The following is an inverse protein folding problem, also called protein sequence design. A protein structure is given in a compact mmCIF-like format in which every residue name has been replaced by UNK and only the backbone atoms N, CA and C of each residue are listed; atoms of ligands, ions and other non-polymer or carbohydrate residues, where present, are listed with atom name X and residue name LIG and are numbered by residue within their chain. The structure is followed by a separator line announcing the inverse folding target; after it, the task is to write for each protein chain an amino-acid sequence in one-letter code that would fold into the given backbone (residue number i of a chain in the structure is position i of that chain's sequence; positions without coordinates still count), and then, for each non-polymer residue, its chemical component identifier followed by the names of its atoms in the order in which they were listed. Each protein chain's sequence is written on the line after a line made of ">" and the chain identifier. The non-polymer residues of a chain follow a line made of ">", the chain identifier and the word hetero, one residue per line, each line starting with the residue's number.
data_IF_192132747529
#
_entry.id   IF_192132747529
#
_cell.length_a   1.000
_cell.length_b   1.000
_cell.length_c   1.000
_cell.angle_alpha   90.00
_cell.angle_beta   90.00
_cell.angle_gamma   90.00
#
_symmetry.space_group_name_H-M   'P 1'
#
loop_
_entity.id
_entity.type
_entity.pdbx_description
1 polymer ?
#
# COMPACT_ATOMS: atom_id res chain seq x y z
N UNK A 1 15.52 6.89 18.74
CA UNK A 1 15.07 8.30 18.61
C UNK A 1 13.40 7.99 18.12
N UNK A 2 12.91 8.18 19.32
CA UNK A 2 11.14 7.90 19.22
C UNK A 2 10.91 9.32 18.32
N UNK A 3 9.97 8.79 17.19
CA UNK A 3 9.27 10.25 16.53
C UNK A 3 8.46 10.27 17.31
N UNK A 4 8.38 11.82 17.15
CA UNK A 4 7.55 12.60 17.74
C UNK A 4 5.70 12.41 17.38
N UNK A 5 5.05 12.87 18.27
CA UNK A 5 3.18 12.18 17.73
C UNK A 5 2.96 13.32 16.65
N UNK A 6 3.29 14.17 16.44
CA UNK A 6 3.38 15.52 15.05
C UNK A 6 4.23 14.55 14.14
N UNK A 7 5.24 14.14 13.83
CA UNK A 7 6.17 13.47 13.08
C UNK A 7 4.84 12.65 12.56
N UNK A 8 4.85 11.47 13.23
CA UNK A 8 3.72 10.71 12.73
C UNK A 8 2.64 10.94 12.49
N UNK A 9 1.77 11.67 12.82
CA UNK A 9 0.09 13.00 12.03
C UNK A 9 0.96 13.29 10.96
N UNK A 10 1.97 13.68 10.62
CA UNK A 10 2.59 13.97 9.26
C UNK A 10 2.28 13.34 8.59
N UNK A 11 3.17 11.79 8.87
CA UNK A 11 3.72 10.75 7.99
C UNK A 11 1.92 10.15 8.00
N UNK A 12 1.29 9.92 8.96
CA UNK A 12 -0.05 9.53 8.09
C UNK A 12 -0.59 10.17 7.18
N UNK A 13 -0.55 11.55 7.62
CA UNK A 13 -1.17 12.04 6.38
C UNK A 13 -0.36 12.36 4.87
N UNK A 14 0.41 11.98 5.02
CA UNK A 14 1.35 12.00 3.68
C UNK A 14 0.64 10.58 2.80
N UNK A 15 1.00 9.60 3.61
CA UNK A 15 0.63 8.09 3.54
C UNK A 15 -0.64 7.84 3.11
N UNK A 16 -1.65 8.48 3.62
CA UNK A 16 -3.35 8.41 3.30
C UNK A 16 -3.27 9.22 2.04
N UNK A 17 -2.80 10.20 2.05
CA UNK A 17 -2.64 10.88 0.48
C UNK A 17 -2.35 10.32 -0.79
N UNK A 18 -1.09 9.40 -0.53
CA UNK A 18 -0.60 8.99 -1.23
C UNK A 18 -0.86 7.05 -2.19
N UNK A 19 -2.46 7.00 -0.66
CA UNK A 19 -2.80 5.72 -0.91
C UNK A 19 -4.10 6.00 -1.50
N UNK A 20 -4.72 7.26 -1.28
CA UNK A 20 -6.01 7.80 -2.27
C UNK A 20 -5.89 7.84 -3.46
N UNK A 21 -4.64 8.19 -4.11
CA UNK A 21 -3.93 8.47 -5.75
C UNK A 21 -3.99 7.02 -5.91
N UNK A 22 -3.26 5.71 -5.21
CA UNK A 22 -3.52 4.45 -5.39
C UNK A 22 -4.59 4.26 -6.05
N UNK A 23 -5.64 4.59 -5.02
CA UNK A 23 -7.16 3.85 -5.13
C UNK A 23 -7.54 4.21 -6.87
N UNK A 24 -7.43 5.66 -6.80
CA UNK A 24 -8.12 6.68 -8.03
C UNK A 24 -6.96 5.71 -9.40
N UNK A 25 -6.34 5.33 -9.03
CA UNK A 25 -5.66 4.76 -10.45
C UNK A 25 -6.32 3.46 -10.52
N UNK A 26 -6.47 2.84 -9.22
CA UNK A 26 -6.60 1.40 -9.28
C UNK A 26 -8.29 1.03 -9.99
N UNK A 27 -9.08 2.40 -9.44
CA UNK A 27 -10.36 2.20 -9.94
C UNK A 27 -10.30 2.99 -11.09
N UNK A 28 -9.24 3.93 -12.26
CA UNK A 28 -9.36 3.89 -13.74
C UNK A 28 -8.76 3.03 -14.23
N UNK A 29 -8.20 2.04 -13.50
CA UNK A 29 -7.51 0.95 -14.32
C UNK A 29 -8.62 -0.21 -14.39
N UNK A 30 -9.66 -0.31 -13.92
CA UNK A 30 -10.52 -1.38 -13.59
C UNK A 30 -11.96 -1.09 -14.32
N UNK A 31 -12.03 0.41 -14.51
CA UNK A 31 -13.38 0.84 -14.85
C UNK A 31 -12.84 1.11 -16.58
N UNK A 32 -11.76 1.66 -16.68
CA UNK A 32 -11.09 2.03 -18.44
C UNK A 32 -10.15 0.76 -18.99
N UNK A 33 -11.05 -0.15 -18.97
CA UNK A 33 -9.87 -1.74 -19.14
C UNK A 33 -9.25 -1.50 -20.38
N UNK A 34 -7.91 -1.44 -19.90
CA UNK A 34 -6.70 -0.47 -20.35
C UNK A 34 -6.80 -0.66 -22.01
N UNK A 35 -7.81 0.36 -22.87
CA UNK A 35 -7.28 0.55 -23.99
C UNK A 35 -6.15 0.61 -24.15
N UNK A 36 -5.54 -0.24 -24.64
CA UNK A 36 -4.51 -0.30 -24.97
C UNK A 36 -4.08 0.01 -26.83
N UNK A 37 -4.09 1.06 -26.84
CA UNK A 37 -4.26 2.00 -28.13
C UNK A 37 -1.85 2.01 -29.03
N UNK A 38 -1.91 0.51 -29.29
CA UNK A 38 -0.46 0.49 -29.89
C UNK A 38 -0.38 1.51 -31.26
N UNK A 39 -0.30 2.53 -30.74
CA UNK A 39 0.26 3.15 -31.67
C UNK A 39 1.96 3.35 -31.47
N UNK A 40 2.62 2.45 -32.06
CA UNK A 40 4.02 2.07 -32.18
C UNK A 40 4.41 1.02 -31.15
N UNK A 41 5.42 0.56 -31.99
CA UNK A 41 6.41 -0.99 -31.08
C UNK A 41 6.94 0.18 -30.28
N UNK A 42 7.18 1.80 -29.74
CA UNK A 42 8.09 2.08 -28.72
C UNK A 42 7.26 3.21 -27.24
N UNK A 43 6.12 2.70 -26.92
CA UNK A 43 5.42 3.52 -26.39
C UNK A 43 4.48 2.43 -25.08
N UNK A 44 4.63 1.37 -25.34
CA UNK A 44 4.01 0.55 -24.36
C UNK A 44 4.58 0.18 -22.97
N UNK A 45 5.68 -0.05 -23.10
CA UNK A 45 6.57 -0.07 -21.99
C UNK A 45 6.36 1.01 -20.77
N UNK A 46 6.14 2.43 -21.09
CA UNK A 46 6.47 3.07 -20.10
C UNK A 46 5.31 3.27 -18.90
N UNK A 47 3.77 2.39 -19.46
CA UNK A 47 3.02 2.59 -18.27
C UNK A 47 2.43 1.61 -18.01
N UNK A 48 2.83 0.57 -18.17
CA UNK A 48 2.55 -0.80 -17.45
C UNK A 48 2.85 -1.02 -16.04
N UNK A 49 2.16 0.27 -14.62
CA UNK A 49 2.59 -0.28 -13.59
C UNK A 49 1.41 -1.09 -13.83
N UNK A 50 1.79 -2.50 -13.68
CA UNK A 50 0.74 -3.49 -13.24
C UNK A 50 -0.22 -3.44 -12.38
N UNK A 51 -1.23 -4.01 -12.85
CA UNK A 51 -2.71 -3.77 -11.13
C UNK A 51 -1.61 -4.33 -10.32
N UNK A 52 -1.38 -5.29 -10.80
CA UNK A 52 -0.34 -6.00 -9.54
C UNK A 52 0.46 -5.24 -8.50
N UNK A 53 1.43 -4.94 -8.76
CA UNK A 53 2.19 -3.83 -8.69
C UNK A 53 1.15 -2.28 -7.61
N UNK A 54 0.46 -2.22 -8.09
CA UNK A 54 -0.38 -0.74 -7.78
C UNK A 54 -1.00 -1.53 -6.11
N UNK A 55 -1.63 -3.03 -6.42
CA UNK A 55 -2.10 -3.63 -5.10
C UNK A 55 -0.97 -3.91 -4.62
N UNK A 56 0.00 -4.49 -4.31
CA UNK A 56 1.31 -4.45 -3.63
C UNK A 56 0.89 -3.09 -3.12
N UNK A 57 1.65 -1.53 -3.58
CA UNK A 57 1.81 -0.76 -2.97
C UNK A 57 0.64 -0.43 -2.20
N UNK A 58 -0.49 -0.18 -2.52
CA UNK A 58 -1.82 -0.27 -1.61
C UNK A 58 -1.92 -1.08 -0.61
N UNK A 59 -1.40 -2.34 -0.69
CA UNK A 59 -1.46 -3.23 0.90
C UNK A 59 -0.08 -2.74 1.28
N UNK A 60 0.84 -2.43 1.29
CA UNK A 60 1.84 -1.88 2.15
C UNK A 60 1.65 -0.36 2.79
N UNK A 61 1.06 0.07 1.87
CA UNK A 61 0.70 1.63 2.25
C UNK A 61 -0.42 2.10 3.70
N UNK A 62 -1.08 0.67 3.13
CA UNK A 62 -1.94 0.13 4.37
C UNK A 62 -1.52 -0.48 5.87
N UNK A 63 -0.73 -1.78 5.48
CA UNK A 63 0.38 -2.27 6.39
C UNK A 63 0.99 -1.15 7.36
N UNK A 64 1.73 0.08 6.14
CA UNK A 64 2.44 0.89 7.24
C UNK A 64 1.33 1.72 7.79
N UNK A 65 0.32 1.83 7.57
CA UNK A 65 -0.80 3.34 8.20
C UNK A 65 -0.87 2.59 9.64
N UNK A 66 -1.73 1.18 9.40
CA UNK A 66 -1.80 0.54 10.99
C UNK A 66 -0.39 0.58 11.59
N UNK A 67 0.61 0.39 11.28
CA UNK A 67 1.48 -0.16 12.35
C UNK A 67 2.00 1.28 12.98
N UNK A 68 1.53 2.93 12.26
CA UNK A 68 1.50 4.15 12.40
C UNK A 68 0.84 4.43 13.23
N UNK A 69 -0.28 3.52 13.22
CA UNK A 69 -1.90 4.49 14.02
C UNK A 69 -1.41 3.29 15.24
N UNK A 70 -0.95 2.26 15.16
CA UNK A 70 -0.61 1.29 16.35
C UNK A 70 0.27 1.77 17.56
N UNK A 71 1.75 2.42 16.16
CA UNK A 71 2.21 3.41 17.23
C UNK A 71 2.37 4.53 17.96
N UNK A 72 0.97 5.19 17.65
CA UNK A 72 0.50 6.66 17.92
C UNK A 72 -0.55 6.04 19.01
N UNK A 73 -1.29 4.91 19.10
CA UNK A 73 -2.00 4.38 20.06
C UNK A 73 -1.16 3.57 21.33
N UNK A 74 -0.23 3.23 21.34
CA UNK A 74 1.14 2.82 21.92
C UNK A 74 0.37 1.18 22.53
N UNK A 75 -0.41 0.81 21.20
CA UNK A 75 -0.61 -0.75 20.97
C UNK A 75 0.72 -1.31 20.78
N UNK A 76 1.13 -1.93 21.29
CA UNK A 76 2.54 -3.11 21.16
C UNK A 76 2.35 -3.92 20.08
N UNK A 77 2.91 -4.32 18.90
CA UNK A 77 2.35 -5.19 18.06
C UNK A 77 2.77 -6.49 18.95
N UNK A 78 1.15 -7.34 19.33
CA UNK A 78 0.92 -8.65 19.60
C UNK A 78 1.72 -9.63 18.90
N UNK A 79 2.32 -10.35 20.07
CA UNK A 79 3.68 -11.60 19.35
C UNK A 79 2.87 -12.50 18.63
N UNK A 80 3.02 -12.97 17.17
CA UNK A 80 1.91 -14.25 16.48
C UNK A 80 2.98 -15.04 16.81
N UNK A 81 2.08 -15.73 17.87
CA UNK A 81 3.00 -16.89 18.16
C UNK A 81 2.43 -18.12 17.05
N UNK A 82 3.13 -18.41 16.52
CA UNK A 82 2.31 -20.08 15.69
C UNK A 82 2.50 -21.47 16.12
N UNK A 83 1.44 -21.61 16.70
CA UNK A 83 1.58 -22.88 17.26
C UNK A 83 1.66 -23.79 16.07
N UNK A 84 2.80 -25.25 15.92
CA UNK A 84 2.15 -26.34 15.23
C UNK A 84 2.11 -27.37 16.12
N UNK A 85 0.82 -28.15 15.97
CA UNK A 85 0.67 -29.43 16.60
C UNK A 85 1.34 -30.37 15.68
N UNK A 86 2.34 -30.53 16.51
CA UNK A 86 2.82 -32.26 16.77
C UNK A 86 2.34 -33.42 16.74
N UNK A 87 1.26 -33.62 15.99
CA UNK A 87 0.61 -35.13 15.99
C UNK A 87 1.81 -36.12 16.42
N UNK A 88 1.39 -37.31 17.43
CA UNK A 88 2.48 -38.36 17.89
C UNK A 88 1.71 -39.80 17.08
#
# INVERSE_FOLDING_TARGET
>A
MRKTREQIEYQLSIKRNRLDLYLKREAEMLDGGVQSYGIGSRNLARYNTDLGSIRAAIKQLEADIEALEAALNGEKPRKAVGVVPRDW
#
